data_IF_921253815487
#
_entry.id   IF_921253815487
#
_cell.length_a   1.000
_cell.length_b   1.000
_cell.length_c   1.000
_cell.angle_alpha   90.00
_cell.angle_beta   90.00
_cell.angle_gamma   90.00
#
_symmetry.space_group_name_H-M   'P 1'
#
loop_
_entity.id
_entity.type
_entity.pdbx_description
1 polymer ?
#
# COMPACT_ATOMS: atom_id res chain seq x y z
N UNK A 1 24.31 14.47 -44.88
CA UNK A 1 23.70 15.58 -43.99
C UNK A 1 22.78 15.02 -43.54
N UNK A 2 22.58 15.55 -42.56
CA UNK A 2 21.25 15.97 -42.00
C UNK A 2 20.99 17.07 -41.76
N UNK A 3 19.64 17.29 -42.31
CA UNK A 3 18.91 18.29 -42.90
C UNK A 3 18.24 19.44 -42.14
N UNK A 4 18.36 20.73 -41.91
CA UNK A 4 17.87 21.92 -40.91
C UNK A 4 16.70 21.15 -40.28
N UNK A 5 15.47 20.89 -41.07
CA UNK A 5 14.28 20.05 -40.72
C UNK A 5 14.51 19.24 -38.85
N UNK A 6 15.32 18.02 -39.89
CA UNK A 6 15.51 16.92 -39.29
C UNK A 6 16.08 17.30 -37.72
N UNK A 7 17.16 18.46 -37.98
CA UNK A 7 17.77 18.82 -36.35
C UNK A 7 16.80 19.79 -35.71
N UNK A 8 15.88 20.56 -36.20
CA UNK A 8 14.55 21.27 -35.45
C UNK A 8 13.72 20.03 -34.48
N UNK A 9 13.11 19.20 -35.43
CA UNK A 9 12.49 17.82 -34.88
C UNK A 9 13.25 17.13 -33.88
N UNK A 10 14.69 16.77 -33.93
CA UNK A 10 15.25 16.11 -32.57
C UNK A 10 15.59 17.33 -31.61
N UNK A 11 15.33 18.54 -31.81
CA UNK A 11 15.85 19.25 -30.80
C UNK A 11 14.11 19.09 -30.34
N UNK A 12 13.12 19.54 -30.54
CA UNK A 12 11.97 19.58 -30.48
C UNK A 12 11.32 18.62 -29.30
N UNK A 13 11.77 17.17 -29.93
CA UNK A 13 11.82 15.65 -29.30
C UNK A 13 12.74 15.62 -28.23
N UNK A 14 13.69 16.28 -27.85
CA UNK A 14 14.66 16.39 -26.54
C UNK A 14 14.07 17.28 -25.84
N UNK A 15 13.85 18.35 -25.95
CA UNK A 15 12.75 18.80 -25.18
C UNK A 15 11.42 18.35 -24.34
N UNK A 16 10.98 17.54 -25.12
CA UNK A 16 9.37 17.33 -25.01
C UNK A 16 9.93 15.94 -23.65
N UNK A 17 11.09 14.99 -24.23
CA UNK A 17 11.80 14.48 -23.34
C UNK A 17 11.80 14.81 -21.89
N UNK A 18 12.35 16.01 -22.25
CA UNK A 18 13.01 16.48 -20.98
C UNK A 18 11.58 17.11 -20.03
N UNK A 19 10.72 17.84 -20.47
CA UNK A 19 9.22 17.95 -19.82
C UNK A 19 8.87 16.58 -19.15
N UNK A 20 8.79 15.48 -19.75
CA UNK A 20 8.30 14.34 -19.45
C UNK A 20 8.64 13.71 -18.33
N UNK A 21 10.30 13.85 -18.58
CA UNK A 21 11.55 13.04 -17.15
C UNK A 21 10.78 14.13 -16.00
N UNK A 22 10.91 15.73 -16.21
CA UNK A 22 10.63 16.40 -15.16
C UNK A 22 9.22 16.20 -14.74
N UNK A 23 8.26 15.90 -15.27
CA UNK A 23 6.82 15.39 -14.65
C UNK A 23 6.90 14.09 -13.89
N UNK A 24 7.51 13.26 -14.57
CA UNK A 24 7.77 11.51 -14.14
C UNK A 24 8.30 12.09 -12.37
N UNK A 25 9.69 12.60 -12.66
CA UNK A 25 10.15 13.17 -10.87
C UNK A 25 9.17 13.82 -10.14
N UNK A 26 8.29 15.04 -11.02
CA UNK A 26 7.35 15.26 -10.05
C UNK A 26 6.07 14.31 -9.18
N UNK A 27 5.50 13.12 -10.18
CA UNK A 27 5.21 12.43 -9.59
C UNK A 27 5.90 11.57 -8.86
N UNK A 28 6.95 10.98 -9.18
CA UNK A 28 7.59 10.16 -7.88
C UNK A 28 7.67 11.23 -6.89
N UNK A 29 7.88 11.91 -6.52
CA UNK A 29 8.21 13.15 -5.07
C UNK A 29 6.97 13.32 -4.71
N UNK A 30 5.71 12.91 -5.68
CA UNK A 30 4.15 13.56 -4.85
C UNK A 30 3.75 11.57 -4.25
N UNK A 31 4.57 11.03 -4.66
CA UNK A 31 4.12 9.66 -4.68
C UNK A 31 4.70 9.27 -3.15
N UNK A 32 6.05 9.63 -3.38
CA UNK A 32 6.99 9.17 -1.74
C UNK A 32 6.25 10.15 -0.97
N UNK A 33 5.99 11.35 -0.84
CA UNK A 33 5.83 12.29 0.16
C UNK A 33 4.60 11.77 0.58
N UNK A 34 3.37 11.24 -0.71
CA UNK A 34 1.99 10.41 0.19
C UNK A 34 2.18 9.62 0.91
N UNK A 35 3.28 8.83 0.45
CA UNK A 35 3.92 7.25 1.24
C UNK A 35 4.24 7.48 2.56
N UNK A 36 5.28 8.66 3.01
CA UNK A 36 5.64 8.79 4.15
C UNK A 36 4.47 9.69 5.00
N UNK A 37 3.30 10.27 4.43
CA UNK A 37 2.67 10.91 5.23
C UNK A 37 1.66 9.82 5.64
N UNK A 38 1.84 8.65 4.78
CA UNK A 38 0.36 7.35 5.27
C UNK A 38 1.11 6.42 6.07
N UNK A 39 2.67 6.37 6.33
CA UNK A 39 3.32 5.81 7.52
C UNK A 39 3.51 6.40 7.91
N UNK A 40 3.45 7.79 8.18
CA UNK A 40 3.69 8.72 9.28
C UNK A 40 2.19 8.66 10.56
N UNK A 41 1.45 9.13 9.89
CA UNK A 41 0.09 9.11 10.52
C UNK A 41 -0.84 7.92 10.80
N UNK A 42 -0.76 6.53 10.00
CA UNK A 42 -1.40 5.03 10.10
C UNK A 42 -0.42 4.38 11.30
N UNK A 43 0.81 4.59 11.24
CA UNK A 43 1.40 3.58 12.05
C UNK A 43 1.20 3.97 13.65
N UNK A 44 1.19 4.95 13.95
CA UNK A 44 0.57 4.95 15.38
C UNK A 44 -0.73 4.04 15.90
N UNK A 45 -1.27 4.16 15.16
CA UNK A 45 -2.58 3.96 15.04
C UNK A 45 -2.65 2.51 14.76
N UNK A 46 -1.96 1.89 13.91
CA UNK A 46 -1.91 0.52 13.58
C UNK A 46 -0.96 -0.34 14.83
N UNK A 47 0.01 0.43 15.16
CA UNK A 47 0.71 0.08 16.47
C UNK A 47 -0.33 -0.14 17.53
N UNK A 48 -0.95 0.82 18.05
CA UNK A 48 -2.23 0.73 18.87
C UNK A 48 -3.13 -0.81 18.74
N UNK A 49 -3.70 -1.06 17.78
CA UNK A 49 -4.36 -1.54 17.20
C UNK A 49 -3.69 -3.26 17.26
N UNK A 50 -2.41 -3.11 16.72
CA UNK A 50 -1.88 -4.78 17.28
C UNK A 50 -1.76 -4.69 18.61
N UNK A 51 -1.07 -4.03 19.33
CA UNK A 51 -1.08 -3.57 21.49
C UNK A 51 -2.34 -4.13 21.76
N UNK A 52 -3.53 -4.47 21.32
CA UNK A 52 -4.80 -4.76 21.51
C UNK A 52 -5.47 -5.76 20.80
N UNK A 53 -4.95 -6.28 19.81
CA UNK A 53 -6.02 -7.08 18.94
C UNK A 53 -5.35 -8.36 19.28
N UNK A 54 -6.32 -9.58 19.54
CA UNK A 54 -5.96 -10.94 19.90
C UNK A 54 -6.64 -11.65 18.69
N UNK A 55 -6.02 -11.94 17.42
CA UNK A 55 -6.74 -12.62 16.36
C UNK A 55 -7.39 -13.69 17.05
N UNK A 56 -8.74 -14.32 16.08
CA UNK A 56 -8.62 -15.72 16.54
C UNK A 56 -9.10 -16.29 15.14
N UNK A 57 -8.64 -17.90 14.88
CA UNK A 57 -9.52 -18.32 13.88
C UNK A 57 -10.44 -18.31 12.79
N UNK A 58 -11.05 -18.32 12.18
CA UNK A 58 -11.70 -17.77 11.32
C UNK A 58 -12.62 -16.35 11.49
N UNK A 59 -11.85 -15.27 12.30
CA UNK A 59 -12.13 -14.43 12.54
C UNK A 59 -12.12 -13.51 11.00
N UNK A 60 -12.51 -12.30 11.23
CA UNK A 60 -12.67 -11.65 9.74
C UNK A 60 -11.95 -10.65 10.08
N UNK A 61 -11.18 -10.01 9.09
CA UNK A 61 -10.32 -8.87 9.33
C UNK A 61 -10.38 -8.44 8.00
N UNK A 62 -9.49 -7.12 7.58
CA UNK A 62 -9.58 -6.37 6.43
C UNK A 62 -7.60 -6.68 6.12
N UNK A 63 -7.23 -7.02 5.13
CA UNK A 63 -6.08 -6.50 4.69
C UNK A 63 -6.00 -5.27 3.99
N UNK A 64 -5.08 -4.61 4.07
CA UNK A 64 -4.72 -3.24 3.24
C UNK A 64 -3.15 -3.23 2.69
N UNK A 65 -3.61 -2.99 1.71
CA UNK A 65 -2.62 -2.83 0.44
C UNK A 65 -2.74 -1.53 0.45
N UNK A 66 -1.89 -0.41 0.45
CA UNK A 66 -1.66 0.50 0.54
C UNK A 66 -0.86 1.38 -0.99
N UNK A 67 0.44 0.09 -1.25
CA UNK A 67 0.83 0.27 -3.02
C UNK A 67 0.08 0.39 -3.97
N UNK A 68 -0.97 -0.64 -3.60
CA UNK A 68 -1.91 -0.95 -5.14
C UNK A 68 -3.54 -0.19 -4.60
N UNK A 69 -3.31 0.24 -3.46
CA UNK A 69 -4.37 1.39 -3.16
C UNK A 69 -5.70 0.85 -2.89
N UNK A 70 -5.73 -0.90 -2.79
CA UNK A 70 -6.78 -1.80 -2.39
C UNK A 70 -6.93 -1.98 -0.81
N UNK A 71 -8.22 -2.62 -0.58
CA UNK A 71 -8.46 -3.81 0.44
C UNK A 71 -9.54 -4.17 0.33
N UNK A 72 -9.34 -5.24 0.90
CA UNK A 72 -10.34 -6.91 1.14
C UNK A 72 -10.60 -7.63 2.07
N UNK A 73 -11.69 -8.16 2.45
CA UNK A 73 -12.04 -8.84 3.35
C UNK A 73 -10.81 -10.65 3.20
N UNK A 74 -10.65 -10.60 4.56
CA UNK A 74 -9.64 -12.39 5.18
C UNK A 74 -10.12 -12.73 5.87
N UNK A 75 -10.14 -14.17 5.64
CA UNK A 75 -10.39 -15.19 7.17
C UNK A 75 -9.02 -15.41 7.77
N UNK A 76 -8.82 -15.54 9.00
CA UNK A 76 -7.50 -15.87 9.25
C UNK A 76 -7.70 -17.42 9.88
N UNK A 77 -6.52 -17.88 9.29
CA UNK A 77 -6.45 -19.34 8.99
C UNK A 77 -5.77 -20.27 9.96
N UNK A 78 -4.64 -19.35 10.19
CA UNK A 78 -3.58 -19.78 11.13
C UNK A 78 -3.38 -18.85 11.90
N UNK A 79 -2.75 -18.98 13.06
CA UNK A 79 -1.82 -17.84 14.15
C UNK A 79 -0.50 -18.89 14.76
N UNK A 80 0.31 -18.10 14.67
CA UNK A 80 1.61 -18.63 15.28
C UNK A 80 3.19 -17.25 15.37
N UNK A 81 2.29 -16.97 17.17
CA UNK A 81 3.05 -16.18 17.75
C UNK A 81 2.51 -14.77 17.19
N UNK A 82 3.41 -14.27 16.69
CA UNK A 82 2.66 -12.69 15.32
C UNK A 82 2.54 -12.86 14.52
N UNK A 83 2.66 -14.48 13.61
CA UNK A 83 2.41 -14.38 12.42
C UNK A 83 0.99 -14.55 11.94
N UNK A 84 0.33 -14.58 11.30
CA UNK A 84 -1.01 -14.58 11.03
C UNK A 84 -1.03 -15.03 9.46
N UNK A 85 -1.62 -16.17 8.96
CA UNK A 85 -1.80 -16.57 7.43
C UNK A 85 -3.30 -16.13 7.42
N UNK A 86 -3.93 -15.53 6.61
CA UNK A 86 -5.62 -15.48 6.21
C UNK A 86 -5.37 -15.82 4.62
N UNK A 87 -7.01 -16.11 4.60
CA UNK A 87 -7.36 -16.78 3.13
C UNK A 87 -8.05 -15.18 2.73
N UNK A 88 -8.10 -15.02 1.25
CA UNK A 88 -8.91 -13.94 0.47
C UNK A 88 -9.94 -14.62 0.05
N UNK A 89 -11.40 -14.72 0.32
CA UNK A 89 -12.62 -15.58 0.60
C UNK A 89 -12.71 -17.07 0.23
N UNK A 90 -13.68 -17.54 -0.66
CA UNK A 90 -13.48 -18.50 -0.90
C UNK A 90 -11.80 -19.37 -2.02
N UNK A 91 -11.33 -18.47 -2.52
CA UNK A 91 -10.05 -18.56 -3.21
C UNK A 91 -8.98 -19.16 -2.40
N UNK A 92 -8.71 -19.99 -3.04
CA UNK A 92 -7.03 -20.65 -2.66
C UNK A 92 -5.80 -19.87 -2.07
N UNK A 93 -6.20 -18.43 -2.36
CA UNK A 93 -5.07 -17.53 -2.03
C UNK A 93 -4.78 -17.14 -0.52
N UNK A 94 -3.65 -17.18 -0.05
CA UNK A 94 -3.03 -17.02 0.99
C UNK A 94 -2.39 -16.20 1.32
N UNK A 95 -2.55 -15.58 1.93
CA UNK A 95 -1.55 -14.02 2.78
C UNK A 95 -1.12 -13.90 4.03
N UNK A 96 -0.01 -13.88 4.32
CA UNK A 96 0.46 -13.76 5.67
C UNK A 96 1.42 -12.69 5.80
N UNK A 97 0.41 -12.30 7.65
CA UNK A 97 1.20 -11.41 7.77
C UNK A 97 1.64 -11.28 9.40
N UNK A 98 2.81 -10.39 9.58
CA UNK A 98 3.44 -10.06 10.88
C UNK A 98 2.21 -9.14 11.64
N UNK A 99 1.83 -9.14 12.97
CA UNK A 99 1.28 -8.49 13.94
C UNK A 99 2.21 -8.07 14.59
N UNK A 100 3.76 -8.20 14.41
CA UNK A 100 4.82 -7.15 14.81
C UNK A 100 4.82 -6.00 15.66
N UNK A 101 4.29 -5.38 17.00
CA UNK A 101 4.51 -3.75 17.31
C UNK A 101 5.75 -3.26 16.74
N UNK A 102 6.82 -3.84 15.97
CA UNK A 102 8.02 -3.04 15.59
C UNK A 102 7.25 -3.75 14.14
N UNK A 103 7.01 -2.79 13.25
CA UNK A 103 6.62 -2.88 11.73
C UNK A 103 7.93 -1.94 11.41
N UNK A 104 8.45 -2.38 9.86
CA UNK A 104 9.29 -2.04 9.24
C UNK A 104 8.42 -1.51 8.07
N UNK A 105 8.69 -0.14 7.62
CA UNK A 105 7.78 0.03 6.11
C UNK A 105 7.51 -0.53 4.80
N UNK A 106 8.12 -1.75 4.76
CA UNK A 106 7.96 -2.82 3.63
C UNK A 106 6.47 -3.33 4.00
N UNK A 107 6.63 -3.00 5.69
CA UNK A 107 5.70 -4.29 6.37
C UNK A 107 4.09 -3.32 6.23
N UNK A 108 4.61 -2.24 6.62
CA UNK A 108 3.36 -1.69 6.40
C UNK A 108 2.78 -0.58 5.11
N UNK A 109 3.18 -1.34 3.87
CA UNK A 109 2.71 -1.66 2.61
C UNK A 109 1.53 -2.56 2.55
N UNK A 110 1.70 -3.54 3.20
CA UNK A 110 0.58 -4.28 2.93
C UNK A 110 0.35 -5.04 4.55
N UNK A 111 -0.56 -5.00 5.11
CA UNK A 111 -1.11 -5.20 6.17
C UNK A 111 -2.64 -5.68 6.75
N UNK A 112 -2.79 -6.54 7.79
CA UNK A 112 -4.07 -6.75 8.27
C UNK A 112 -4.60 -5.82 9.60
N UNK A 113 -6.06 -5.76 9.50
CA UNK A 113 -6.68 -5.20 10.97
C UNK A 113 -7.80 -5.73 10.69
N UNK A 114 -8.04 -5.72 11.80
CA UNK A 114 -9.83 -6.37 12.69
C UNK A 114 -10.58 -5.51 11.74
N UNK A 115 -11.99 -5.61 11.28
CA UNK A 115 -12.81 -5.44 10.49
C UNK A 115 -13.21 -3.67 11.63
N UNK A 116 -13.33 -3.82 12.98
CA UNK A 116 -13.58 -2.41 13.67
C UNK A 116 -12.34 -1.48 13.38
N UNK A 117 -11.12 -1.74 13.86
CA UNK A 117 -10.15 -0.77 13.72
C UNK A 117 -10.46 -0.28 11.91
N UNK A 118 -10.58 -1.24 10.68
CA UNK A 118 -10.48 -0.87 9.54
C UNK A 118 -11.58 0.16 9.40
N UNK A 119 -12.49 -0.32 10.02
CA UNK A 119 -14.02 1.28 10.08
C UNK A 119 -13.90 2.13 10.39
N UNK A 120 -13.01 2.48 11.93
CA UNK A 120 -12.67 3.72 12.10
C UNK A 120 -11.35 4.72 10.99
N UNK A 121 -11.08 4.02 10.55
CA UNK A 121 -10.20 4.48 9.33
C UNK A 121 -9.67 4.56 7.92
N UNK A 122 -11.48 3.38 7.77
CA UNK A 122 -11.09 3.90 6.09
C UNK A 122 -11.84 4.70 5.28
N UNK A 123 -11.93 6.02 6.12
CA UNK A 123 -12.28 7.41 5.79
C UNK A 123 -10.66 7.91 5.24
N UNK A 124 -10.04 7.84 5.97
CA UNK A 124 -8.29 8.24 5.93
C UNK A 124 -7.79 7.75 4.17
N UNK A 125 -8.21 6.59 3.73
CA UNK A 125 -8.57 5.68 2.20
C UNK A 125 -8.94 6.40 1.59
N UNK A 126 -8.22 6.83 0.50
CA UNK A 126 -8.58 6.66 -1.00
C UNK A 126 -9.05 5.65 -1.51
N UNK A 127 -9.25 4.35 -0.61
CA UNK A 127 -8.94 2.88 -1.46
C UNK A 127 -10.19 2.55 -1.86
N UNK A 128 -9.84 1.47 -2.55
CA UNK A 128 -10.84 0.50 -3.41
C UNK A 128 -11.08 -0.49 -2.91
N UNK A 129 -12.54 -0.88 -2.98
CA UNK A 129 -12.87 -2.29 -2.30
C UNK A 129 -13.52 -3.26 -3.63
N UNK A 130 -12.67 -4.04 -3.12
CA UNK A 130 -12.60 -5.50 -4.08
C UNK A 130 -13.19 -7.05 -3.88
#
# INVERSE_FOLDING_TARGET
MTTEPELMNAVKVYRDNLKLEAKIERINNKIEKNHQLIIKHFFPYLLSTYKKWRPKLKEKAMCIDLEDQHCFEVTIKNIDGYMVRAQQGQKSVYHNFTLNPILEEYEVANFIIPKWSYDEIKHLFRLTIF
#
